data_IF_365149013519
#
_entry.id   IF_365149013519
#
_cell.length_a   1.000
_cell.length_b   1.000
_cell.length_c   1.000
_cell.angle_alpha   90.00
_cell.angle_beta   90.00
_cell.angle_gamma   90.00
#
_symmetry.space_group_name_H-M   'P 1'
#
loop_
_entity.id
_entity.type
_entity.pdbx_description
1 polymer ?
#
# COMPACT_ATOMS: atom_id res chain seq x y z
N UNK A 1 12.53 51.96 48.65
CA UNK A 1 12.85 52.53 47.60
C UNK A 1 12.85 50.46 46.63
N UNK A 2 11.66 50.80 45.75
CA UNK A 2 11.27 49.64 44.81
C UNK A 2 12.72 49.49 43.86
N UNK A 3 13.03 48.41 43.90
CA UNK A 3 13.80 47.75 42.67
C UNK A 3 13.09 46.86 41.70
N UNK A 4 11.77 47.47 40.66
CA UNK A 4 11.23 45.97 39.68
C UNK A 4 12.35 45.70 39.15
N UNK A 5 11.93 44.11 39.31
CA UNK A 5 12.56 43.28 38.23
C UNK A 5 11.55 42.74 37.29
N UNK A 6 11.60 43.13 35.88
CA UNK A 6 11.03 42.67 34.77
C UNK A 6 11.30 41.37 34.32
N UNK A 7 10.40 40.30 34.93
CA UNK A 7 10.86 39.16 33.78
C UNK A 7 10.19 38.63 32.85
N UNK A 8 10.81 39.04 31.85
CA UNK A 8 10.16 38.90 30.43
C UNK A 8 10.48 37.11 30.35
N UNK A 9 8.51 36.69 30.24
CA UNK A 9 8.49 35.42 29.78
C UNK A 9 8.40 35.10 27.91
N UNK A 10 9.56 34.60 27.73
CA UNK A 10 9.94 34.21 25.96
C UNK A 10 8.98 33.43 26.23
N UNK A 11 7.66 32.92 25.60
CA UNK A 11 7.38 32.18 25.35
C UNK A 11 6.95 31.43 24.15
N UNK A 12 8.25 30.33 23.43
CA UNK A 12 9.01 29.46 22.63
C UNK A 12 7.50 29.00 22.15
N UNK A 13 6.81 29.50 21.29
CA UNK A 13 5.27 28.30 20.24
C UNK A 13 6.52 27.84 19.75
N UNK A 14 6.27 26.45 20.08
CA UNK A 14 6.33 25.46 19.11
C UNK A 14 5.12 25.37 18.46
N UNK A 15 4.97 25.83 17.07
CA UNK A 15 4.51 25.74 15.84
C UNK A 15 4.30 23.71 15.62
N UNK A 16 3.24 23.27 16.32
CA UNK A 16 2.63 22.48 15.39
C UNK A 16 2.84 21.99 13.97
N UNK A 17 3.36 22.80 13.56
CA UNK A 17 3.58 22.46 11.80
C UNK A 17 3.44 20.69 11.49
N UNK A 18 2.17 20.43 11.69
CA UNK A 18 2.01 19.10 11.32
C UNK A 18 2.60 18.92 9.34
N UNK A 19 3.55 17.96 9.65
CA UNK A 19 4.53 17.84 8.53
C UNK A 19 3.75 16.71 7.92
N UNK A 20 3.01 16.58 7.08
CA UNK A 20 2.50 15.65 6.13
C UNK A 20 3.38 14.36 6.30
N UNK A 21 2.76 13.15 7.03
CA UNK A 21 3.52 11.56 6.57
C UNK A 21 4.16 11.66 5.23
N UNK A 22 5.30 11.27 5.17
CA UNK A 22 5.41 10.64 4.05
C UNK A 22 5.12 9.14 3.75
N UNK A 23 4.52 9.25 2.46
CA UNK A 23 4.20 7.70 2.10
C UNK A 23 5.10 6.29 2.80
N UNK A 24 4.84 5.45 3.43
CA UNK A 24 5.58 4.50 3.98
C UNK A 24 5.46 3.52 2.44
N UNK A 25 4.52 3.29 1.94
CA UNK A 25 5.09 2.03 0.18
C UNK A 25 5.99 3.25 -0.56
N UNK A 26 6.11 4.51 -0.54
CA UNK A 26 6.61 5.25 -2.33
C UNK A 26 7.66 4.43 -2.36
N UNK A 27 8.75 4.28 -1.38
CA UNK A 27 10.45 3.85 -1.69
C UNK A 27 10.35 2.49 -1.96
N UNK A 28 9.52 1.54 -1.75
CA UNK A 28 8.80 0.15 -2.01
C UNK A 28 8.38 -0.18 -3.04
N UNK A 29 7.19 0.98 -3.48
CA UNK A 29 6.96 0.59 -5.30
C UNK A 29 8.11 1.06 -5.86
N UNK A 30 8.91 1.82 -5.57
CA UNK A 30 9.59 2.39 -6.94
C UNK A 30 10.65 1.54 -7.11
N UNK A 31 11.33 0.70 -5.75
CA UNK A 31 11.75 -0.76 -5.89
C UNK A 31 11.56 -1.91 -6.70
N UNK A 32 10.28 -1.73 -6.23
CA UNK A 32 9.36 -2.91 -6.70
C UNK A 32 9.34 -2.83 -7.92
N UNK A 33 8.91 -1.22 -9.08
CA UNK A 33 8.99 -1.09 -9.85
C UNK A 33 10.22 -1.13 -11.40
N UNK A 34 10.94 -0.78 -10.55
CA UNK A 34 12.69 -1.55 -11.02
C UNK A 34 12.69 -2.52 -11.10
N UNK A 35 12.84 -3.46 -10.23
CA UNK A 35 13.09 -4.49 -10.39
C UNK A 35 12.16 -5.75 -11.36
N UNK A 36 11.48 -4.86 -11.52
CA UNK A 36 10.15 -5.78 -12.38
C UNK A 36 10.47 -5.54 -13.51
N UNK A 37 10.67 -4.53 -13.85
CA UNK A 37 11.21 -3.69 -14.96
C UNK A 37 12.94 -4.12 -15.65
N UNK A 38 13.40 -4.11 -14.61
CA UNK A 38 15.25 -5.04 -15.13
C UNK A 38 14.31 -6.73 -15.14
N UNK A 39 13.82 -7.44 -14.61
CA UNK A 39 13.58 -8.59 -15.02
C UNK A 39 12.55 -8.76 -16.03
N UNK A 40 12.40 -7.51 -16.86
CA UNK A 40 11.05 -7.82 -18.05
C UNK A 40 9.69 -8.78 -17.44
N UNK A 41 9.08 -8.67 -16.40
CA UNK A 41 8.18 -8.82 -15.61
C UNK A 41 6.63 -7.96 -15.55
N UNK A 42 5.57 -8.45 -15.93
CA UNK A 42 4.36 -8.18 -15.96
C UNK A 42 3.43 -8.31 -14.43
N UNK A 43 3.75 -9.28 -14.22
CA UNK A 43 3.60 -9.65 -12.71
C UNK A 43 4.60 -10.33 -12.06
N UNK A 44 3.68 -10.34 -10.44
CA UNK A 44 4.75 -11.03 -9.89
C UNK A 44 3.68 -11.40 -8.81
N UNK A 45 4.39 -12.58 -7.81
CA UNK A 45 3.64 -13.42 -6.61
C UNK A 45 4.25 -14.14 -6.24
N UNK A 46 3.86 -14.12 -4.80
CA UNK A 46 4.62 -15.00 -3.28
C UNK A 46 3.76 -15.16 -2.56
N UNK A 47 4.27 -16.25 -1.49
CA UNK A 47 3.52 -16.74 -0.61
C UNK A 47 3.61 -15.78 0.27
N UNK A 48 2.80 -14.95 1.84
CA UNK A 48 2.59 -14.40 2.33
C UNK A 48 3.65 -15.40 3.63
N UNK A 49 4.63 -15.40 4.26
CA UNK A 49 5.27 -16.01 4.86
C UNK A 49 5.31 -15.71 6.57
N UNK A 50 4.19 -14.45 6.65
CA UNK A 50 3.90 -13.92 8.18
C UNK A 50 2.32 -14.14 8.31
N UNK A 51 2.06 -14.44 7.47
CA UNK A 51 0.29 -15.36 7.67
C UNK A 51 -0.03 -16.27 6.81
N UNK A 52 -0.27 -17.53 8.13
CA UNK A 52 -0.26 -18.98 6.89
C UNK A 52 -1.44 -18.93 5.66
N UNK A 53 -1.29 -19.47 4.61
CA UNK A 53 -2.70 -19.74 3.67
C UNK A 53 -2.67 -18.68 3.19
N UNK A 54 -1.95 -17.16 3.55
CA UNK A 54 -2.09 -15.90 2.65
C UNK A 54 -0.81 -15.89 1.46
N UNK A 55 -1.48 -15.40 0.34
CA UNK A 55 -0.58 -15.04 -0.84
C UNK A 55 -0.81 -13.67 -1.45
N UNK A 56 0.53 -13.20 -1.88
CA UNK A 56 0.22 -11.14 -2.36
C UNK A 56 0.21 -11.73 -4.10
N UNK A 57 0.01 -10.60 -4.47
CA UNK A 57 0.25 -10.91 -5.76
C UNK A 57 0.46 -8.89 -6.62
N UNK A 58 1.09 -8.70 -7.52
CA UNK A 58 1.07 -7.69 -8.23
C UNK A 58 1.25 -7.66 -9.54
N UNK A 59 -0.05 -6.79 -10.34
CA UNK A 59 0.16 -6.46 -11.67
C UNK A 59 1.13 -5.35 -11.85
N UNK A 60 1.60 -5.02 -12.39
CA UNK A 60 2.38 -3.57 -12.71
C UNK A 60 2.52 -3.46 -14.11
N UNK A 61 2.06 -1.96 -14.86
CA UNK A 61 2.06 -1.46 -15.66
C UNK A 61 2.94 -0.59 -15.92
N UNK A 62 3.90 -0.91 -16.06
CA UNK A 62 5.46 0.33 -16.10
C UNK A 62 5.51 1.78 -16.32
N UNK A 63 5.89 2.48 -15.22
CA UNK A 63 5.91 3.58 -14.52
C UNK A 63 4.18 3.99 -14.19
N UNK A 64 2.85 3.39 -14.59
CA UNK A 64 1.56 3.92 -14.47
C UNK A 64 0.78 3.31 -13.73
N UNK A 65 0.89 1.98 -13.16
CA UNK A 65 0.16 1.76 -12.30
C UNK A 65 0.78 0.34 -11.57
N UNK A 66 0.13 0.32 -10.61
CA UNK A 66 0.46 -0.99 -9.61
C UNK A 66 -0.75 -1.62 -9.07
N UNK A 67 -1.66 -2.53 -9.45
CA UNK A 67 -2.02 -3.23 -9.06
C UNK A 67 -2.30 -4.39 -7.60
N UNK A 68 -2.41 -4.06 -6.76
CA UNK A 68 -1.78 -5.07 -5.90
C UNK A 68 -2.74 -5.97 -4.74
N UNK A 69 -2.74 -7.20 -5.07
CA UNK A 69 -3.72 -7.92 -3.96
C UNK A 69 -2.98 -8.92 -3.09
N UNK A 70 -4.02 -9.03 -1.94
CA UNK A 70 -3.36 -10.03 -0.55
C UNK A 70 -4.92 -10.70 -0.31
N UNK A 71 -4.54 -12.00 -0.23
CA UNK A 71 -5.92 -12.84 0.32
C UNK A 71 -5.43 -14.20 0.85
N UNK A 72 -5.86 -14.73 1.87
CA UNK A 72 -6.30 -16.09 1.85
C UNK A 72 -6.95 -16.78 0.71
N UNK A 73 -6.52 -18.03 0.78
CA UNK A 73 -6.50 -19.08 -0.69
C UNK A 73 -6.63 -20.35 -0.16
N UNK A 74 -8.36 -20.87 -0.46
CA UNK A 74 -9.11 -21.88 0.05
C UNK A 74 -8.17 -23.12 -0.14
N UNK A 75 -7.38 -23.04 -1.37
CA UNK A 75 -6.49 -24.13 -2.22
C UNK A 75 -4.54 -24.02 -2.24
N UNK A 76 -4.09 -23.73 -0.93
CA UNK A 76 -2.96 -22.91 -0.87
C UNK A 76 -2.09 -24.04 -2.18
N UNK A 77 -2.05 -25.08 -1.71
CA UNK A 77 -0.74 -26.00 -3.12
C UNK A 77 -0.80 -25.32 -4.49
N UNK A 78 -2.40 -25.01 -4.88
CA UNK A 78 -2.38 -24.63 -6.23
C UNK A 78 -1.58 -23.73 -6.76
N UNK A 79 -1.35 -22.02 -5.90
CA UNK A 79 -1.11 -20.85 -5.89
C UNK A 79 0.59 -21.31 -5.45
N UNK A 80 0.76 -22.32 -4.68
CA UNK A 80 2.56 -22.13 -4.78
C UNK A 80 3.11 -23.14 -5.95
N UNK A 81 2.32 -24.11 -6.75
CA UNK A 81 2.65 -24.74 -7.60
C UNK A 81 2.80 -23.73 -8.83
N UNK A 82 1.72 -22.64 -8.65
CA UNK A 82 2.26 -21.31 -10.03
C UNK A 82 2.78 -20.84 -10.10
N UNK A 83 3.39 -19.88 -8.66
CA UNK A 83 4.56 -19.30 -7.99
C UNK A 83 5.81 -20.00 -8.44
N UNK A 84 6.06 -21.07 -8.31
CA UNK A 84 6.95 -22.37 -8.81
C UNK A 84 7.65 -21.97 -9.91
N UNK A 85 6.04 -22.26 -10.57
CA UNK A 85 6.10 -21.93 -12.52
C UNK A 85 6.64 -20.58 -13.37
N UNK A 86 6.45 -19.55 -12.39
CA UNK A 86 6.46 -18.04 -12.76
C UNK A 86 4.83 -17.72 -13.15
N UNK A 87 3.89 -18.71 -12.66
CA UNK A 87 2.94 -18.11 -13.72
C UNK A 87 2.09 -17.21 -12.81
N UNK A 88 2.87 -16.30 -12.49
CA UNK A 88 2.29 -14.73 -11.12
C UNK A 88 0.85 -14.28 -11.86
N UNK A 89 0.85 -14.06 -12.92
CA UNK A 89 -0.32 -13.16 -13.62
C UNK A 89 -1.77 -14.46 -13.41
N UNK A 90 -1.97 -16.01 -13.46
CA UNK A 90 -2.63 -16.52 -12.92
C UNK A 90 -2.63 -16.58 -11.49
N UNK A 91 -1.82 -16.26 -10.93
CA UNK A 91 -1.77 -16.57 -9.04
C UNK A 91 -2.99 -14.64 -9.07
N UNK A 92 -2.46 -13.79 -9.11
CA UNK A 92 -3.31 -12.85 -9.79
C UNK A 92 -4.72 -12.72 -9.15
N UNK A 93 -5.07 -13.48 -10.31
CA UNK A 93 -6.43 -13.57 -11.12
C UNK A 93 -7.13 -14.58 -10.25
N UNK A 94 -6.33 -15.48 -9.66
CA UNK A 94 -7.10 -16.35 -8.80
C UNK A 94 -7.54 -15.36 -7.34
N UNK A 95 -6.42 -15.38 -7.22
CA UNK A 95 -6.55 -14.53 -5.53
C UNK A 95 -7.97 -13.10 -6.04
N UNK A 96 -7.55 -12.65 -7.15
CA UNK A 96 -8.71 -11.31 -7.63
C UNK A 96 -10.23 -11.56 -7.24
N UNK A 97 -10.60 -13.15 -7.34
CA UNK A 97 -12.03 -13.84 -8.58
C UNK A 97 -12.62 -14.61 -7.42
N UNK A 98 -11.38 -15.72 -6.43
CA UNK A 98 -11.56 -16.50 -5.91
C UNK A 98 -11.33 -16.62 -4.89
N UNK A 99 -10.22 -15.83 -3.76
CA UNK A 99 -9.97 -15.79 -2.70
C UNK A 99 -10.98 -15.95 -1.40
N UNK A 100 -10.72 -16.14 -0.13
CA UNK A 100 -11.50 -15.06 0.72
C UNK A 100 -12.00 -13.99 1.07
N UNK A 101 -13.14 -13.46 0.91
CA UNK A 101 -13.29 -12.14 0.20
C UNK A 101 -12.93 -11.11 1.64
N UNK A 102 -13.80 -11.51 2.71
CA UNK A 102 -13.25 -11.23 3.78
C UNK A 102 -12.11 -11.08 4.15
N UNK A 103 -10.33 -11.65 4.05
CA UNK A 103 -9.41 -11.72 4.02
C UNK A 103 -8.85 -10.49 3.24
N UNK A 104 -9.59 -10.05 1.77
CA UNK A 104 -8.97 -9.67 0.62
C UNK A 104 -8.89 -8.01 0.80
N UNK A 105 -7.27 -7.85 0.92
CA UNK A 105 -7.20 -6.55 0.08
C UNK A 105 -6.76 -6.41 -0.97
N UNK A 106 -7.37 -5.30 -1.44
CA UNK A 106 -6.58 -5.06 -3.23
C UNK A 106 -6.61 -3.65 -2.72
N UNK A 107 -5.63 -3.48 -3.31
CA UNK A 107 -4.60 -1.83 -3.68
C UNK A 107 -4.82 -1.13 -5.11
N UNK A 108 -5.55 -0.50 -5.48
CA UNK A 108 -5.30 0.56 -6.84
C UNK A 108 -4.00 1.51 -6.59
N UNK A 109 -2.59 1.71 -7.34
CA UNK A 109 -1.15 2.37 -6.71
C UNK A 109 -1.52 2.94 -8.16
N UNK A 110 -1.69 4.35 -8.85
CA UNK A 110 -1.74 4.74 -9.84
C UNK A 110 -0.76 5.81 -9.18
N UNK A 111 0.62 5.41 -10.64
CA UNK A 111 1.70 6.02 -10.52
C UNK A 111 2.71 4.94 -10.62
N UNK A 112 2.52 3.66 -9.66
CA UNK A 112 3.32 3.03 -9.62
C UNK A 112 4.43 3.95 -8.43
N UNK A 113 4.30 4.38 -8.06
CA UNK A 113 5.23 5.65 -6.69
C UNK A 113 4.07 5.28 -5.53
N UNK A 114 3.48 4.65 -4.92
CA UNK A 114 3.21 4.04 -3.46
C UNK A 114 1.88 5.02 -3.36
N UNK A 115 1.21 4.50 -2.07
CA UNK A 115 -0.41 5.64 -2.12
C UNK A 115 -0.29 7.06 -1.73
N UNK A 116 -0.63 7.26 -2.59
CA UNK A 116 -1.39 8.77 -2.43
C UNK A 116 -2.25 9.50 -1.42
N UNK A 117 -2.29 10.40 -1.03
CA UNK A 117 -3.71 11.71 0.08
C UNK A 117 -4.49 12.13 -0.97
N UNK A 118 -4.35 12.27 -2.03
CA UNK A 118 -4.96 12.95 -3.22
C UNK A 118 -4.51 12.39 -4.38
N UNK A 119 -5.94 12.91 -5.82
CA UNK A 119 -5.20 12.18 -7.00
C UNK A 119 -4.12 13.12 -7.34
N UNK A 120 -3.23 12.04 -8.31
CA UNK A 120 -2.16 12.08 -8.82
C UNK A 120 -2.66 11.71 -10.56
N UNK A 121 -2.43 13.45 -11.50
CA UNK A 121 -2.99 13.12 -12.78
C UNK A 121 -4.42 13.32 -12.51
N UNK A 122 -5.28 12.97 -11.98
CA UNK A 122 -6.81 13.05 -11.58
C UNK A 122 -7.24 11.78 -11.51
N UNK A 123 -6.59 10.63 -11.13
CA UNK A 123 -6.81 9.53 -10.33
C UNK A 123 -6.52 9.23 -9.21
N UNK A 124 -7.20 8.93 -7.91
CA UNK A 124 -7.21 8.52 -7.10
C UNK A 124 -6.80 7.12 -6.29
N UNK A 125 -5.82 6.83 -5.70
CA UNK A 125 -5.57 5.43 -5.23
C UNK A 125 -6.50 5.21 -4.83
N UNK A 126 -6.48 3.51 -4.20
CA UNK A 126 -7.48 3.12 -3.56
C UNK A 126 -7.07 2.19 -2.91
N UNK A 127 -7.48 1.84 -1.39
CA UNK A 127 -7.83 0.20 -0.88
C UNK A 127 -9.31 0.00 -1.08
N UNK A 128 -9.29 -1.68 -1.45
CA UNK A 128 -10.33 -2.46 -1.00
C UNK A 128 -10.32 -3.37 -0.01
N UNK A 129 -11.27 -3.36 1.14
CA UNK A 129 -10.82 -4.64 2.34
C UNK A 129 -12.03 -5.18 2.65
N UNK A 130 -12.18 -6.13 2.27
CA UNK A 130 -13.23 -7.45 2.09
C UNK A 130 -14.91 -7.04 1.35
N UNK A 131 -14.06 -6.36 0.07
CA UNK A 131 -14.90 -5.78 -0.70
C UNK A 131 -15.47 -3.98 -0.74
N UNK A 132 -15.44 -3.38 0.26
CA UNK A 132 -15.25 -2.43 0.72
C UNK A 132 -14.24 -1.40 0.29
N UNK A 133 -14.60 -0.74 -0.77
CA UNK A 133 -13.51 0.08 -1.22
C UNK A 133 -13.50 1.96 -0.78
N UNK A 134 -12.53 2.43 -0.39
CA UNK A 134 -11.75 3.62 0.09
C UNK A 134 -10.71 4.02 -0.99
N UNK A 135 -11.20 5.61 -1.29
CA UNK A 135 -10.69 5.99 -1.97
C UNK A 135 -9.54 7.20 -1.86
N UNK A 136 -8.68 7.58 -1.84
CA UNK A 136 -7.69 8.42 -1.08
C UNK A 136 -7.59 9.73 -2.39
N UNK A 137 -8.98 10.08 -2.30
CA UNK A 137 -9.09 11.37 -3.37
C UNK A 137 -9.12 12.93 -2.43
N UNK A 138 -8.62 13.05 -1.02
CA UNK A 138 -8.56 14.36 0.03
C UNK A 138 -10.02 14.80 0.27
N UNK A 139 -10.81 13.73 0.55
CA UNK A 139 -12.34 14.05 0.61
C UNK A 139 -12.91 13.05 1.51
N UNK A 140 -12.28 13.01 3.07
CA UNK A 140 -13.13 11.86 3.83
C UNK A 140 -14.85 12.45 4.21
N UNK A 141 -15.30 13.68 3.66
CA UNK A 141 -16.96 13.86 4.22
C UNK A 141 -17.29 12.96 2.99
N UNK A 142 -17.08 12.76 1.70
CA UNK A 142 -17.42 11.45 0.68
C UNK A 142 -17.58 10.28 1.13
N UNK A 143 -16.57 9.80 1.74
CA UNK A 143 -16.48 8.53 2.37
C UNK A 143 -17.35 8.11 3.86
N UNK A 144 -17.97 9.00 4.37
CA UNK A 144 -18.26 9.23 5.99
C UNK A 144 -17.52 8.68 6.62
N UNK A 145 -16.22 9.67 7.15
CA UNK A 145 -15.36 9.44 7.60
C UNK A 145 -14.72 10.55 8.66
N UNK A 146 -14.85 10.97 9.39
CA UNK A 146 -13.75 12.17 9.80
C UNK A 146 -12.73 12.15 9.53
N UNK A 147 -12.05 13.18 8.99
CA UNK A 147 -10.33 13.62 9.00
C UNK A 147 -9.47 12.39 9.67
N UNK A 148 -9.76 11.95 10.64
CA UNK A 148 -8.87 11.09 11.60
C UNK A 148 -9.08 9.55 11.21
N UNK A 149 -10.44 9.52 11.00
CA UNK A 149 -10.10 7.99 10.87
C UNK A 149 -9.76 7.43 9.48
N UNK A 150 -9.95 8.85 8.17
CA UNK A 150 -9.38 9.10 6.98
C UNK A 150 -7.79 8.77 7.18
N UNK A 151 -7.42 9.16 7.75
CA UNK A 151 -5.69 9.29 8.08
C UNK A 151 -5.15 8.08 8.49
N UNK A 152 -5.72 7.62 9.22
CA UNK A 152 -5.94 6.60 9.82
C UNK A 152 -5.78 4.88 8.72
N UNK A 153 -7.19 4.88 8.01
CA UNK A 153 -7.45 4.00 7.25
C UNK A 153 -6.24 3.77 6.08
N UNK A 154 -5.64 5.54 5.36
CA UNK A 154 -4.42 5.59 4.84
C UNK A 154 -3.47 4.90 5.27
N UNK A 155 -3.05 5.59 6.19
CA UNK A 155 -1.73 5.20 7.15
C UNK A 155 -1.48 3.21 7.16
N UNK A 156 -2.71 2.65 7.52
CA UNK A 156 -3.12 1.49 7.02
C UNK A 156 -2.87 0.42 6.33
N UNK A 157 -3.52 1.72 5.04
CA UNK A 157 -3.69 1.01 3.74
C UNK A 157 -1.58 1.01 3.04
N UNK A 158 -1.03 1.77 3.55
CA UNK A 158 0.28 2.01 3.05
C UNK A 158 1.17 1.58 3.56
N UNK A 159 0.95 1.25 4.96
CA UNK A 159 1.99 0.06 5.62
C UNK A 159 1.78 -0.89 5.14
N UNK A 160 0.72 -1.52 4.81
CA UNK A 160 0.32 -2.67 4.30
C UNK A 160 0.76 -2.68 2.68
N UNK A 161 0.47 -1.73 2.05
CA UNK A 161 1.04 -1.86 0.57
C UNK A 161 2.73 -2.15 1.17
N UNK A 162 3.60 -0.93 1.20
CA UNK A 162 4.94 -1.39 1.84
C UNK A 162 5.19 -2.89 1.94
N UNK A 163 5.20 -3.46 2.73
CA UNK A 163 4.80 -4.34 3.62
C UNK A 163 4.75 -5.72 2.32
N UNK A 164 3.80 -5.66 1.60
CA UNK A 164 3.92 -6.26 0.48
C UNK A 164 4.61 -6.41 -0.77
N UNK A 165 4.71 -5.13 -0.78
CA UNK A 165 5.90 -4.95 -2.24
C UNK A 165 7.42 -5.29 -1.86
N UNK A 166 7.68 -5.22 -0.56
CA UNK A 166 8.89 -5.70 -0.04
C UNK A 166 9.53 -6.97 0.01
N UNK A 167 8.10 -7.95 -0.05
CA UNK A 167 7.82 -9.04 0.29
C UNK A 167 8.31 -9.49 -1.41
N UNK A 168 7.31 -8.74 -2.35
CA UNK A 168 7.53 -8.89 -3.63
C UNK A 168 9.05 -8.58 -4.07
N UNK A 169 9.43 -7.98 -3.72
CA UNK A 169 10.82 -7.52 -4.32
C UNK A 169 11.70 -8.32 -3.96
N UNK A 170 11.98 -9.19 -2.35
CA UNK A 170 12.75 -9.99 -1.67
C UNK A 170 12.22 -11.49 -2.65
N UNK A 171 11.21 -11.63 -3.22
CA UNK A 171 10.84 -12.78 -3.82
C UNK A 171 11.79 -12.62 -5.52
N UNK A 172 11.84 -11.35 -5.80
CA UNK A 172 12.06 -11.57 -7.63
C UNK A 172 13.98 -11.52 -6.96
N UNK A 173 14.13 -11.30 -6.43
CA UNK A 173 15.53 -11.60 -5.84
C UNK A 173 16.26 -13.01 -5.26
N UNK A 174 15.36 -13.77 -5.08
CA UNK A 174 15.57 -15.19 -4.49
C UNK A 174 15.02 -16.00 -5.73
N UNK A 175 14.44 -16.16 -6.56
CA UNK A 175 14.18 -16.77 -7.71
C UNK A 175 14.88 -16.66 -8.99
#
# INVERSE_FOLDING_TARGET
MPLLAAIVVVTVGWGSGTARAQSASASAAETLGQAMDDAGLSAIAAKDSATDGRYVAALYFSGRQMLVVAAEYAAPQLLDVKIAAGNYRDVYVDLSSASVLETRLFIDDFGANGLQRAPTDGAADSATRGGQVLSFDGDPGSHRMSPAEYDEAYAAADEDLAAILALLTAHINES
#
